data_IF_978997833378
#
_entry.id   IF_978997833378
#
_cell.length_a   1.000
_cell.length_b   1.000
_cell.length_c   1.000
_cell.angle_alpha   90.00
_cell.angle_beta   90.00
_cell.angle_gamma   90.00
#
_symmetry.space_group_name_H-M   'P 1'
#
loop_
_entity.id
_entity.type
_entity.pdbx_description
1 polymer ?
#
# COMPACT_ATOMS: atom_id res chain seq x y z
N UNK A 1 -3.58 4.58 -8.89
CA UNK A 1 -4.75 3.34 -8.73
C UNK A 1 -5.02 4.39 -6.83
N UNK A 2 -6.55 3.26 -6.12
CA UNK A 2 -6.83 4.67 -4.77
C UNK A 2 -6.01 3.38 -4.00
N UNK A 3 -5.19 2.83 -3.84
CA UNK A 3 -4.30 1.48 -3.36
C UNK A 3 -3.13 1.75 -3.28
N UNK A 4 -2.67 2.53 -4.36
CA UNK A 4 -1.33 3.66 -5.09
C UNK A 4 -1.61 4.55 -5.07
N UNK A 5 -2.30 5.40 -4.02
CA UNK A 5 -1.76 6.99 -3.82
C UNK A 5 -0.45 7.16 -3.54
N UNK A 6 0.16 8.30 -3.60
CA UNK A 6 1.37 8.87 -3.18
C UNK A 6 1.45 8.64 -1.83
N UNK A 7 2.51 7.61 -1.50
CA UNK A 7 2.70 6.92 -0.12
C UNK A 7 3.01 8.46 0.77
N UNK A 8 4.35 9.46 0.35
CA UNK A 8 3.65 10.51 1.70
C UNK A 8 2.26 10.85 1.64
N UNK A 9 1.35 11.16 0.92
CA UNK A 9 0.35 11.81 1.45
C UNK A 9 -0.88 10.32 2.15
N UNK A 10 -0.13 9.29 2.39
CA UNK A 10 -0.75 8.40 3.22
C UNK A 10 -0.14 8.29 4.58
N UNK A 11 1.60 8.36 4.41
CA UNK A 11 2.38 8.58 5.68
C UNK A 11 2.30 9.77 6.12
N UNK A 12 1.55 10.99 5.99
CA UNK A 12 1.36 12.11 6.71
C UNK A 12 -0.20 11.91 7.42
N UNK A 13 -1.02 11.17 7.03
CA UNK A 13 -2.18 10.27 8.18
C UNK A 13 -1.65 10.15 9.36
N UNK A 14 -2.66 10.58 10.65
CA UNK A 14 -2.43 10.44 11.61
C UNK A 14 -2.40 8.89 12.16
N UNK A 15 -3.27 7.72 11.55
CA UNK A 15 -3.12 6.99 11.97
C UNK A 15 -2.69 6.09 10.11
N UNK A 16 -1.99 5.49 9.80
CA UNK A 16 -1.67 5.34 7.99
C UNK A 16 -2.31 4.03 7.89
N UNK A 17 -2.02 3.17 9.76
CA UNK A 17 -2.49 1.50 9.59
C UNK A 17 -3.86 1.29 9.34
N UNK A 18 -4.48 2.46 9.90
CA UNK A 18 -5.80 2.29 10.42
C UNK A 18 -6.36 2.85 8.80
N UNK A 19 -5.74 3.74 8.13
CA UNK A 19 -6.48 4.67 6.39
C UNK A 19 -6.81 3.06 5.99
N UNK A 20 -5.10 2.24 5.59
CA UNK A 20 -5.09 0.92 4.83
C UNK A 20 -6.15 0.27 5.40
N UNK A 21 -6.00 -0.54 6.57
CA UNK A 21 -6.81 -1.29 6.76
C UNK A 21 -8.68 -1.07 6.53
N UNK A 22 -8.99 0.02 6.62
CA UNK A 22 -10.52 0.95 5.74
C UNK A 22 -10.27 0.70 4.65
N UNK A 23 -9.70 0.87 3.85
CA UNK A 23 -9.45 1.31 2.28
C UNK A 23 -9.73 -0.40 1.78
N UNK A 24 -8.97 -1.32 2.46
CA UNK A 24 -8.82 -2.84 2.12
C UNK A 24 -10.69 -3.48 2.06
N UNK A 25 -11.43 -2.89 3.60
CA UNK A 25 -12.57 -3.23 3.82
C UNK A 25 -13.85 -2.48 2.64
N UNK A 26 -13.10 -1.21 2.29
CA UNK A 26 -14.12 -0.71 1.22
C UNK A 26 -14.06 -1.29 -0.04
N UNK A 27 -12.70 -2.04 -0.37
CA UNK A 27 -12.85 -2.51 -1.43
C UNK A 27 -13.03 -3.87 -1.78
N UNK A 28 -13.07 -4.80 -0.53
CA UNK A 28 -13.60 -6.08 -0.12
C UNK A 28 -15.36 -5.70 -0.35
N UNK A 29 -15.81 -5.47 0.29
CA UNK A 29 -17.22 -4.61 0.45
C UNK A 29 -17.54 -4.29 -1.14
N UNK A 30 -17.28 -3.26 -1.80
CA UNK A 30 -17.59 -3.20 -3.03
C UNK A 30 -17.40 -3.77 -4.35
N UNK A 31 -16.23 -4.38 -4.15
CA UNK A 31 -15.70 -5.44 -5.21
C UNK A 31 -16.50 -6.79 -5.37
N UNK A 32 -17.15 -7.19 -3.94
CA UNK A 32 -17.52 -8.43 -3.74
C UNK A 32 -16.35 -9.50 -3.70
N UNK A 33 -15.15 -9.31 -2.95
CA UNK A 33 -14.15 -9.83 -2.65
C UNK A 33 -13.77 -10.23 -1.72
N UNK A 34 -12.91 -11.07 -1.56
CA UNK A 34 -12.65 -11.56 -0.28
C UNK A 34 -11.18 -10.87 0.46
N UNK A 35 -11.88 -10.20 1.75
CA UNK A 35 -10.58 -9.08 2.46
C UNK A 35 -9.22 -9.63 2.04
N UNK A 36 -8.82 -10.67 2.42
CA UNK A 36 -7.56 -11.02 2.12
C UNK A 36 -7.46 -11.05 1.15
N UNK A 37 -7.61 -11.34 -0.02
CA UNK A 37 -7.46 -11.00 -1.36
C UNK A 37 -7.04 -9.62 -1.75
N UNK A 38 -7.55 -8.70 -1.45
CA UNK A 38 -7.49 -7.26 -1.28
C UNK A 38 -6.47 -7.19 -0.83
N UNK A 39 -6.08 -7.64 0.18
CA UNK A 39 -4.67 -7.35 1.10
C UNK A 39 -3.33 -7.83 0.27
N UNK A 40 -3.52 -9.22 0.20
CA UNK A 40 -2.15 -9.46 -0.65
C UNK A 40 -2.02 -8.79 -2.19
N UNK A 41 -3.20 -8.58 -2.45
CA UNK A 41 -3.01 -7.67 -3.87
C UNK A 41 -2.24 -5.91 -3.22
N UNK A 42 -3.02 -5.51 -2.57
CA UNK A 42 -2.30 -4.31 -1.92
C UNK A 42 -0.86 -4.47 -1.27
N UNK A 43 -0.71 -5.05 -1.03
CA UNK A 43 1.13 -5.96 -0.37
C UNK A 43 1.95 -5.89 -1.75
N UNK A 44 1.53 -7.02 -2.62
CA UNK A 44 2.08 -6.91 -3.51
C UNK A 44 2.34 -6.19 -5.16
N UNK A 45 1.32 -5.14 -4.72
CA UNK A 45 1.45 -3.14 -5.39
C UNK A 45 2.31 -2.78 -4.64
N UNK A 46 2.57 -2.24 -3.18
CA UNK A 46 3.39 -1.64 -2.27
C UNK A 46 4.71 -2.97 -3.11
N UNK A 47 4.85 -3.40 -2.65
CA UNK A 47 6.02 -4.43 -2.83
C UNK A 47 6.86 -3.79 -4.51
N UNK A 48 5.70 -4.09 -5.35
CA UNK A 48 6.05 -3.61 -6.55
C UNK A 48 6.72 -2.22 -7.03
N UNK A 49 6.09 -1.27 -6.41
CA UNK A 49 6.49 -0.15 -6.66
C UNK A 49 7.91 0.62 -5.80
N UNK A 50 7.75 -0.30 -4.58
CA UNK A 50 9.64 0.12 -4.12
C UNK A 50 10.56 -0.68 -5.32
N UNK A 51 10.49 -2.06 -5.83
CA UNK A 51 11.18 -2.47 -6.59
C UNK A 51 11.00 -1.48 -8.37
N UNK A 52 10.11 -1.01 -8.55
CA UNK A 52 10.70 -0.40 -9.80
C UNK A 52 11.06 0.87 -9.20
N UNK A 53 11.05 1.63 -8.31
CA UNK A 53 11.50 2.88 -7.45
C UNK A 53 12.91 2.18 -7.60
N UNK A 54 13.30 1.09 -6.95
CA UNK A 54 14.82 0.87 -7.17
C UNK A 54 15.64 0.85 -8.18
N UNK A 55 15.26 0.30 -9.38
CA UNK A 55 15.16 -0.12 -10.89
C UNK A 55 15.37 1.34 -11.70
N UNK A 56 14.59 2.24 -11.12
CA UNK A 56 14.30 3.55 -11.81
C UNK A 56 15.72 4.61 -11.46
N UNK A 57 15.98 4.77 -9.93
CA UNK A 57 16.51 5.53 -9.14
C UNK A 57 18.03 5.09 -8.48
N UNK A 58 18.07 3.57 -8.70
CA UNK A 58 19.22 3.04 -8.36
C UNK A 58 19.07 3.24 -6.43
N UNK A 59 18.46 3.51 -6.12
CA UNK A 59 18.06 3.95 -4.41
C UNK A 59 16.49 3.02 -3.97
N UNK A 60 16.63 3.05 -2.76
CA UNK A 60 16.02 2.55 -1.92
C UNK A 60 15.42 3.20 -1.18
N UNK A 61 14.09 4.11 -1.21
CA UNK A 61 13.48 4.85 -0.48
C UNK A 61 12.58 4.62 0.90
N UNK A 62 13.10 4.66 2.12
CA UNK A 62 12.94 4.57 3.38
C UNK A 62 11.33 4.27 3.55
N UNK A 63 10.86 5.72 2.70
CA UNK A 63 9.02 6.02 3.32
C UNK A 63 8.69 4.60 2.12
N UNK A 64 8.93 4.22 1.25
CA UNK A 64 8.80 2.88 0.39
C UNK A 64 8.66 1.69 1.28
N UNK A 65 9.83 1.33 1.82
CA UNK A 65 9.94 0.40 2.68
C UNK A 65 8.74 0.62 4.05
N UNK A 66 8.66 1.44 4.65
CA UNK A 66 7.59 1.39 5.60
C UNK A 66 6.43 1.56 5.58
N UNK A 67 5.80 2.06 3.81
CA UNK A 67 4.60 1.73 3.22
C UNK A 67 4.64 0.09 3.24
N UNK A 68 5.26 -0.92 2.57
CA UNK A 68 5.40 -2.19 2.54
C UNK A 68 5.05 -2.68 4.66
N UNK A 69 5.52 -2.29 5.45
CA UNK A 69 5.97 -2.80 6.83
C UNK A 69 4.15 -2.06 7.35
N UNK A 70 3.42 -1.30 6.88
CA UNK A 70 2.15 -1.36 7.19
C UNK A 70 1.12 -2.68 6.74
N UNK A 71 1.65 -2.87 5.75
CA UNK A 71 0.73 -4.21 5.15
C UNK A 71 1.58 -5.43 5.70
N UNK A 72 2.36 -5.46 7.10
CA UNK A 72 2.68 -6.41 7.63
C UNK A 72 1.96 -6.61 8.88
#
# INVERSE_FOLDING_TARGET
SILRNFWPDILAVSNPKRLMARRIDQFAAELGFERERIYSWAFSQAVLSVIWNVEDNRELEDEGLYFVELLL
#
